data_IF_014927577935
#
_entry.id   IF_014927577935
#
_cell.length_a   1.000
_cell.length_b   1.000
_cell.length_c   1.000
_cell.angle_alpha   90.00
_cell.angle_beta   90.00
_cell.angle_gamma   90.00
#
_symmetry.space_group_name_H-M   'P 1'
#
loop_
_entity.id
_entity.type
_entity.pdbx_description
1 polymer ?
#
# COMPACT_ATOMS: atom_id res chain seq x y z
N UNK A 1 -1.21 -12.30 -18.98
CA UNK A 1 -1.60 -12.25 -17.26
C UNK A 1 -0.69 -13.40 -16.91
N UNK A 2 -0.43 -12.45 -15.75
CA UNK A 2 1.23 -13.28 -14.85
C UNK A 2 1.22 -14.26 -13.84
N UNK A 3 1.84 -15.19 -14.09
CA UNK A 3 1.83 -16.61 -13.16
C UNK A 3 1.87 -15.82 -11.82
N UNK A 4 0.82 -16.20 -11.20
CA UNK A 4 0.82 -15.78 -9.63
C UNK A 4 2.23 -16.34 -8.54
N UNK A 5 2.48 -17.19 -8.92
CA UNK A 5 3.92 -17.59 -8.37
C UNK A 5 4.82 -16.46 -8.68
N UNK A 6 4.87 -16.80 -9.84
CA UNK A 6 6.11 -15.58 -10.42
C UNK A 6 5.31 -13.89 -9.95
N UNK A 7 4.63 -13.67 -9.55
CA UNK A 7 4.02 -12.24 -9.20
C UNK A 7 4.86 -12.39 -7.85
N UNK A 8 4.14 -13.51 -7.35
CA UNK A 8 4.33 -13.54 -5.16
C UNK A 8 5.42 -13.62 -5.37
N UNK A 9 6.74 -14.68 -6.41
CA UNK A 9 7.95 -14.07 -5.85
C UNK A 9 8.85 -12.97 -6.16
N UNK A 10 8.75 -11.66 -6.84
CA UNK A 10 8.74 -10.76 -6.95
C UNK A 10 8.26 -9.77 -6.14
N UNK A 11 7.30 -9.90 -4.89
CA UNK A 11 6.84 -9.37 -3.76
C UNK A 11 8.21 -8.97 -2.97
N UNK A 12 8.27 -7.45 -2.63
CA UNK A 12 9.24 -7.48 -1.06
C UNK A 12 8.11 -7.85 0.30
N UNK A 13 7.08 -7.91 0.43
CA UNK A 13 6.10 -8.34 1.36
C UNK A 13 6.56 -9.77 1.78
N UNK A 14 6.23 -10.56 2.70
CA UNK A 14 6.46 -12.06 2.70
C UNK A 14 4.93 -12.58 1.95
N UNK A 15 5.32 -13.28 0.85
CA UNK A 15 3.87 -13.96 0.40
C UNK A 15 3.96 -15.44 0.10
N UNK A 16 3.19 -16.15 0.07
CA UNK A 16 3.41 -17.98 0.55
C UNK A 16 2.01 -18.50 -0.83
N UNK A 17 1.89 -19.20 -1.10
CA UNK A 17 0.93 -20.15 -1.65
C UNK A 17 0.58 -20.90 -1.20
N UNK A 18 -0.84 -21.60 -0.76
CA UNK A 18 -1.12 -22.79 -0.29
C UNK A 18 -2.28 -23.45 -1.35
N UNK A 19 -2.63 -24.45 -1.48
CA UNK A 19 -3.44 -25.59 -2.02
C UNK A 19 -5.15 -25.51 -1.11
N UNK A 20 -6.05 -25.83 -1.69
CA UNK A 20 -7.16 -26.04 -0.70
C UNK A 20 -7.13 -26.71 0.77
N UNK A 21 -6.45 -27.36 0.78
CA UNK A 21 -6.04 -28.10 2.14
C UNK A 21 -5.05 -28.07 3.07
N UNK A 22 -4.32 -27.32 2.56
CA UNK A 22 -3.07 -26.35 3.16
C UNK A 22 -1.85 -26.65 3.35
N UNK A 23 -1.55 -27.41 1.93
CA UNK A 23 -0.02 -27.82 1.45
C UNK A 23 0.58 -26.49 0.98
N UNK A 24 1.67 -26.54 1.48
CA UNK A 24 2.23 -24.95 1.15
C UNK A 24 3.16 -25.63 -0.55
N UNK A 25 2.21 -24.87 -1.39
CA UNK A 25 2.86 -24.83 -3.07
C UNK A 25 4.03 -23.86 -3.11
N UNK A 26 4.32 -22.57 -2.46
CA UNK A 26 5.27 -21.26 -2.72
C UNK A 26 5.20 -20.75 -1.59
N UNK A 27 6.48 -20.12 -1.37
CA UNK A 27 6.74 -19.34 -0.14
C UNK A 27 8.05 -18.24 -1.00
N UNK A 28 8.12 -17.15 -0.88
CA UNK A 28 8.75 -16.41 -1.26
C UNK A 28 9.92 -16.30 -0.23
N UNK A 29 10.96 -15.23 -0.37
CA UNK A 29 11.99 -15.35 0.02
C UNK A 29 12.27 -14.56 1.62
N UNK A 30 11.20 -13.46 1.74
CA UNK A 30 11.06 -12.83 3.01
C UNK A 30 9.61 -13.90 4.03
N UNK A 31 8.73 -14.69 3.15
CA UNK A 31 7.97 -15.21 4.08
C UNK A 31 8.91 -16.46 4.56
N UNK A 32 9.92 -17.21 3.83
CA UNK A 32 10.76 -18.04 4.44
C UNK A 32 11.61 -17.53 5.90
N UNK A 33 12.02 -16.09 5.92
CA UNK A 33 12.67 -15.65 6.96
C UNK A 33 11.62 -15.69 8.10
N UNK A 34 10.67 -14.98 7.77
CA UNK A 34 9.24 -14.92 8.94
C UNK A 34 9.11 -15.70 9.73
N UNK A 35 8.62 -17.04 8.73
CA UNK A 35 8.24 -18.13 9.50
C UNK A 35 8.74 -19.40 9.12
N UNK A 36 8.45 -20.42 10.53
CA UNK A 36 9.60 -21.58 10.61
C UNK A 36 8.72 -22.37 9.75
N UNK A 37 9.75 -23.13 9.29
CA UNK A 37 9.83 -24.62 8.93
C UNK A 37 7.99 -25.04 9.51
N UNK A 38 8.30 -25.35 10.35
CA UNK A 38 6.79 -26.19 11.48
C UNK A 38 5.95 -24.99 11.33
N UNK A 39 5.97 -23.72 11.40
CA UNK A 39 4.78 -23.16 10.69
C UNK A 39 3.81 -22.79 9.33
N UNK A 40 4.87 -23.55 8.60
CA UNK A 40 4.50 -23.19 7.14
C UNK A 40 3.88 -24.66 7.04
N UNK A 41 4.55 -26.04 7.17
CA UNK A 41 3.84 -27.00 7.10
C UNK A 41 2.54 -27.70 7.99
N UNK A 42 2.02 -26.60 8.98
CA UNK A 42 0.61 -26.41 10.10
C UNK A 42 -0.20 -25.26 9.90
N UNK A 43 0.04 -24.35 8.61
CA UNK A 43 -0.65 -23.16 8.98
C UNK A 43 -2.06 -23.21 9.28
N UNK A 44 -2.85 -24.20 8.72
CA UNK A 44 -4.11 -24.00 9.07
C UNK A 44 -4.54 -24.88 10.41
N UNK A 45 -3.80 -25.47 10.71
CA UNK A 45 -3.86 -25.72 12.24
C UNK A 45 -3.57 -24.99 13.29
N UNK A 46 -2.67 -24.05 12.76
CA UNK A 46 -2.26 -22.58 13.66
C UNK A 46 -3.42 -21.75 13.73
N UNK A 47 -4.21 -21.46 13.02
CA UNK A 47 -5.08 -20.53 12.92
C UNK A 47 -6.34 -20.25 14.10
N UNK A 48 -6.76 -19.32 14.47
CA UNK A 48 -7.58 -19.43 15.77
C UNK A 48 -8.69 -18.93 14.98
N UNK A 49 -10.14 -19.57 15.44
CA UNK A 49 -11.45 -19.16 15.45
C UNK A 49 -11.82 -19.50 14.19
N UNK A 50 -11.21 -20.46 13.25
CA UNK A 50 -11.56 -20.39 11.66
C UNK A 50 -10.95 -21.73 11.48
N UNK A 51 -11.83 -23.04 10.86
CA UNK A 51 -10.96 -23.92 9.89
C UNK A 51 -10.27 -23.73 8.72
N UNK A 52 -9.27 -24.37 8.32
CA UNK A 52 -9.08 -24.59 6.82
C UNK A 52 -10.00 -24.72 5.51
N UNK A 53 -11.05 -25.81 5.84
CA UNK A 53 -11.84 -25.87 4.94
C UNK A 53 -12.92 -24.70 5.11
N UNK A 54 -13.29 -23.70 6.00
CA UNK A 54 -14.34 -22.66 6.35
C UNK A 54 -13.44 -21.21 5.61
N UNK A 55 -12.07 -21.03 5.58
CA UNK A 55 -11.23 -20.89 5.10
C UNK A 55 -11.42 -20.53 3.90
N UNK A 56 -11.16 -21.50 3.50
CA UNK A 56 -10.96 -22.10 1.67
C UNK A 56 -12.34 -21.47 1.27
N UNK A 57 -13.82 -21.80 1.74
CA UNK A 57 -14.76 -21.66 1.04
C UNK A 57 -15.32 -20.23 1.74
N UNK A 58 -14.80 -19.46 2.37
CA UNK A 58 -14.84 -18.32 2.86
C UNK A 58 -14.11 -17.08 1.38
N UNK A 59 -13.13 -17.79 1.36
CA UNK A 59 -12.23 -16.74 0.29
C UNK A 59 -12.93 -17.06 -1.22
N UNK A 60 -13.44 -18.62 -1.42
CA UNK A 60 -13.70 -18.37 -2.41
C UNK A 60 -14.85 -17.64 -2.45
N UNK A 61 -16.17 -17.24 -1.86
CA UNK A 61 -17.07 -16.51 -1.63
C UNK A 61 -16.88 -15.20 -1.33
N UNK A 62 -16.09 -15.01 -0.75
CA UNK A 62 -15.91 -13.58 -0.61
C UNK A 62 -14.44 -12.57 -0.43
N UNK A 63 -13.87 -12.94 -1.83
CA UNK A 63 -12.53 -12.87 -2.50
C UNK A 63 -11.51 -13.29 -1.62
N UNK A 64 -11.69 -13.24 -0.21
CA UNK A 64 -10.27 -13.10 0.97
C UNK A 64 -10.98 -13.06 2.27
N UNK A 65 -10.12 -13.19 3.41
CA UNK A 65 -10.05 -12.77 4.75
C UNK A 65 -9.35 -12.50 5.28
N UNK A 66 -9.06 -11.59 6.44
CA UNK A 66 -8.01 -11.51 7.43
C UNK A 66 -7.87 -12.54 8.85
N UNK A 67 -6.92 -13.64 8.85
CA UNK A 67 -6.86 -14.18 9.96
C UNK A 67 -5.79 -14.37 10.49
N UNK A 68 -5.38 -15.19 12.20
CA UNK A 68 -4.49 -14.91 13.27
C UNK A 68 -4.03 -16.26 12.98
N UNK A 69 -2.84 -16.51 13.14
CA UNK A 69 -2.23 -17.79 13.57
C UNK A 69 -2.03 -17.64 15.31
N UNK A 70 -1.98 -18.70 15.94
CA UNK A 70 -1.82 -18.49 17.40
C UNK A 70 -2.58 -18.01 18.03
N UNK A 71 -2.99 -18.23 19.51
CA UNK A 71 -3.41 -17.63 20.56
C UNK A 71 -2.71 -16.92 21.26
N UNK A 72 -3.25 -15.55 21.51
CA UNK A 72 -2.62 -14.13 22.29
C UNK A 72 -1.67 -13.66 21.86
N UNK A 73 -0.65 -13.15 22.74
CA UNK A 73 0.14 -12.30 22.64
C UNK A 73 1.04 -12.52 21.05
N UNK A 74 1.45 -13.70 20.93
CA UNK A 74 2.13 -14.32 19.75
C UNK A 74 2.07 -13.81 18.38
N UNK A 75 0.33 -14.21 18.08
CA UNK A 75 0.16 -14.47 16.67
C UNK A 75 0.01 -12.86 15.57
N UNK A 76 0.51 -13.45 14.30
CA UNK A 76 0.79 -13.28 13.25
C UNK A 76 -0.65 -12.93 12.59
N UNK A 77 -1.41 -11.97 12.26
CA UNK A 77 -2.32 -11.41 10.95
C UNK A 77 -2.01 -11.23 9.66
N UNK A 78 -2.44 -12.22 8.98
CA UNK A 78 -2.41 -12.59 7.65
C UNK A 78 -3.49 -12.29 6.75
N UNK A 79 -3.25 -11.48 5.52
CA UNK A 79 -4.46 -11.52 4.11
C UNK A 79 -4.45 -12.82 3.46
N UNK A 80 -5.62 -13.18 3.11
CA UNK A 80 -5.75 -14.85 2.82
C UNK A 80 -6.81 -14.39 1.38
N UNK A 81 -6.10 -14.00 0.35
CA UNK A 81 -7.14 -14.14 -0.83
C UNK A 81 -7.27 -15.11 -1.67
N UNK A 82 -8.58 -16.05 -2.10
CA UNK A 82 -8.83 -17.03 -3.00
C UNK A 82 -8.14 -16.73 -4.51
N UNK A 83 -8.21 -17.79 -5.08
CA UNK A 83 -7.85 -18.17 -6.30
C UNK A 83 -8.06 -19.25 -6.73
N UNK A 84 -8.87 -19.79 -8.02
CA UNK A 84 -9.59 -21.01 -8.42
C UNK A 84 -8.78 -21.83 -7.90
N UNK A 85 -7.97 -22.04 -7.38
CA UNK A 85 -7.59 -23.93 -6.75
C UNK A 85 -6.02 -23.60 -5.66
N UNK A 86 -5.96 -22.35 -5.49
CA UNK A 86 -5.05 -22.09 -4.68
C UNK A 86 -5.76 -20.91 -3.20
N UNK A 87 -5.12 -20.95 -1.84
CA UNK A 87 -5.09 -19.32 -1.57
C UNK A 87 -3.84 -18.74 -1.09
N UNK A 88 -3.69 -17.31 -1.52
CA UNK A 88 -2.66 -16.74 -1.78
C UNK A 88 -2.63 -15.51 -0.36
N UNK A 89 -1.21 -16.20 0.18
CA UNK A 89 -1.15 -15.88 2.02
C UNK A 89 -0.30 -14.24 1.74
N UNK A 90 -0.97 -13.04 2.25
CA UNK A 90 0.22 -12.04 2.31
C UNK A 90 0.10 -11.10 3.57
N UNK A 91 1.19 -10.88 3.85
CA UNK A 91 1.81 -10.00 5.53
C UNK A 91 1.95 -8.56 5.36
N UNK A 92 0.68 -8.05 4.85
CA UNK A 92 1.21 -6.27 4.90
C UNK A 92 1.67 -5.56 6.04
N UNK A 93 2.45 -4.88 6.17
CA UNK A 93 3.00 -4.33 7.78
C UNK A 93 2.10 -3.94 8.35
N UNK A 94 0.92 -3.25 8.11
CA UNK A 94 -0.28 -2.53 8.51
C UNK A 94 -1.03 -3.72 9.87
N UNK A 95 -0.86 -5.12 9.30
CA UNK A 95 -1.19 -6.25 9.98
C UNK A 95 0.00 -6.57 10.87
N UNK A 96 0.79 -6.34 10.74
CA UNK A 96 1.95 -6.90 11.92
C UNK A 96 1.42 -6.57 13.47
N UNK A 97 1.87 -7.24 13.96
CA UNK A 97 1.97 -7.41 15.92
C UNK A 97 2.36 -6.41 16.65
N UNK A 98 2.76 -6.11 16.21
CA UNK A 98 4.13 -4.38 16.45
C UNK A 98 3.59 -3.03 16.31
N UNK A 99 2.64 -3.13 15.08
CA UNK A 99 2.06 -2.00 14.45
C UNK A 99 1.37 -0.84 15.45
N UNK A 100 1.63 0.27 16.33
CA UNK A 100 1.16 1.08 16.67
C UNK A 100 0.04 1.70 16.10
N UNK A 101 -0.73 1.37 15.18
CA UNK A 101 -1.84 1.13 14.55
C UNK A 101 -2.35 -0.02 14.76
N UNK A 102 -3.59 -0.11 15.89
CA UNK A 102 -4.35 -1.78 16.10
C UNK A 102 -5.02 -1.75 15.56
N UNK A 103 -5.28 -2.01 13.94
CA UNK A 103 -6.09 -2.28 13.00
C UNK A 103 -7.41 -2.85 13.40
N UNK A 104 -8.84 -2.09 14.20
CA UNK A 104 -9.78 -2.60 14.08
C UNK A 104 -10.28 -3.51 13.55
N UNK A 105 -11.10 -4.99 13.80
CA UNK A 105 -11.72 -6.06 12.63
C UNK A 105 -12.46 -5.93 12.20
N UNK A 106 -12.98 -4.65 12.20
CA UNK A 106 -14.14 -3.88 11.71
C UNK A 106 -13.31 -3.77 9.96
N UNK A 107 -11.94 -3.52 10.25
CA UNK A 107 -11.14 -2.80 8.70
C UNK A 107 -11.07 -4.00 8.10
N UNK A 108 -11.19 -5.28 8.12
CA UNK A 108 -10.75 -5.97 7.64
C UNK A 108 -11.28 -6.01 6.10
N UNK A 109 -12.51 -6.14 6.05
CA UNK A 109 -13.25 -5.94 4.52
C UNK A 109 -12.69 -5.19 3.92
N UNK A 110 -12.50 -4.04 4.17
CA UNK A 110 -12.29 -2.69 3.31
C UNK A 110 -10.81 -3.31 2.86
N UNK A 111 -9.51 -4.25 3.96
CA UNK A 111 -8.32 -4.00 3.54
C UNK A 111 -8.15 -5.19 2.83
N UNK A 112 -9.11 -6.39 2.51
CA UNK A 112 -9.41 -7.32 1.79
C UNK A 112 -9.59 -6.77 0.48
N UNK A 113 -10.91 -6.28 0.14
CA UNK A 113 -11.29 -5.73 -0.78
C UNK A 113 -10.25 -5.04 -1.90
N UNK A 114 -9.76 -3.75 -1.42
CA UNK A 114 -8.82 -3.56 -1.94
C UNK A 114 -7.48 -3.92 -2.45
N UNK A 115 -6.86 -5.14 -1.50
CA UNK A 115 -5.82 -5.87 -2.07
C UNK A 115 -6.18 -6.98 -2.81
N UNK A 116 -7.50 -7.30 -2.58
CA UNK A 116 -7.50 -8.13 -3.79
C UNK A 116 -7.97 -7.50 -5.35
N UNK A 117 -8.45 -6.25 -4.87
CA UNK A 117 -8.63 -5.65 -6.65
C UNK A 117 -7.52 -5.48 -7.39
N UNK A 118 -6.18 -4.82 -6.28
CA UNK A 118 -4.68 -4.20 -6.84
C UNK A 118 -4.31 -5.58 -7.11
N UNK A 119 -4.35 -6.96 -6.30
CA UNK A 119 -3.58 -8.17 -6.57
C UNK A 119 -4.01 -8.43 -8.27
N UNK A 120 -5.50 -8.47 -8.40
CA UNK A 120 -6.22 -8.91 -10.18
C UNK A 120 -5.36 -7.69 -10.84
N UNK A 121 -5.68 -6.47 -10.69
CA UNK A 121 -4.77 -5.91 -11.66
C UNK A 121 -3.30 -5.76 -11.86
N UNK A 122 -2.08 -6.47 -10.50
CA UNK A 122 -1.16 -6.51 -10.73
C UNK A 122 -1.03 -8.19 -11.63
N UNK A 123 -1.96 -8.95 -11.39
CA UNK A 123 -1.68 -10.22 -11.95
C UNK A 123 -2.56 -9.98 -13.15
N UNK A 124 -3.39 -9.41 -13.68
CA UNK A 124 -3.63 -9.01 -15.23
C UNK A 124 -2.77 -8.09 -16.24
N UNK A 125 -1.93 -8.42 -15.90
CA UNK A 125 -0.58 -7.25 -16.50
C UNK A 125 -1.47 -5.66 -16.53
N UNK A 126 -2.21 -5.31 -16.12
CA UNK A 126 -2.30 -3.74 -15.64
C UNK A 126 -1.03 -3.01 -15.17
N UNK A 127 -0.48 -2.83 -16.23
CA UNK A 127 0.54 -1.78 -15.57
C UNK A 127 0.19 -0.41 -14.86
N UNK A 128 -0.01 -1.31 -13.37
CA UNK A 128 -0.83 0.28 -12.34
C UNK A 128 0.56 0.35 -11.56
N UNK A 129 0.88 1.08 -10.88
CA UNK A 129 2.18 1.69 -10.13
C UNK A 129 1.87 1.82 -8.77
N UNK A 130 2.20 1.38 -7.58
CA UNK A 130 2.05 1.89 -6.20
C UNK A 130 1.45 2.71 -5.93
N UNK A 131 2.05 3.79 -6.52
CA UNK A 131 1.59 4.90 -5.63
C UNK A 131 -0.45 5.29 -6.63
N UNK A 132 -0.37 4.56 -7.72
CA UNK A 132 -1.70 4.85 -7.98
C UNK A 132 -2.61 3.92 -6.98
N UNK A 133 -2.89 2.35 -6.83
CA UNK A 133 -3.21 1.45 -6.14
C UNK A 133 -3.61 2.32 -4.72
N UNK A 134 -2.23 3.39 -4.06
CA UNK A 134 -2.24 3.34 -2.89
C UNK A 134 -3.52 4.88 -3.15
N UNK A 135 -3.25 5.68 -4.29
CA UNK A 135 -4.57 6.90 -3.91
C UNK A 135 -5.39 6.57 -3.64
N UNK A 136 -5.75 5.24 -4.86
CA UNK A 136 -7.39 5.06 -5.07
C UNK A 136 -7.75 4.44 -4.07
N UNK A 137 -7.29 3.50 -3.48
CA UNK A 137 -7.72 2.82 -1.96
C UNK A 137 -8.06 3.98 -0.91
N UNK A 138 -6.91 4.76 -0.91
CA UNK A 138 -7.28 5.79 0.46
C UNK A 138 -8.28 6.47 0.01
N UNK A 139 -8.63 7.42 -1.10
CA UNK A 139 -9.56 7.74 -1.59
C UNK A 139 -10.77 7.30 -1.35
N UNK A 140 -11.10 5.98 -2.26
CA UNK A 140 -12.34 5.05 -1.96
C UNK A 140 -12.42 5.01 -0.79
N UNK A 141 -11.46 4.22 0.65
CA UNK A 141 -11.56 4.50 1.75
C UNK A 141 -12.44 4.94 2.36
N UNK A 142 -11.75 6.67 2.03
CA UNK A 142 -11.98 7.97 2.81
C UNK A 142 -13.53 7.70 2.57
N UNK A 143 -13.99 7.81 1.71
CA UNK A 143 -15.12 8.46 0.91
C UNK A 143 -16.39 7.40 1.70
N UNK A 144 -16.01 5.81 1.63
CA UNK A 144 -17.06 4.88 2.38
C UNK A 144 -17.15 5.13 3.82
N UNK A 145 -16.32 6.26 4.37
CA UNK A 145 -17.02 6.57 5.48
C UNK A 145 -17.23 7.37 6.64
N UNK A 146 -16.45 8.43 5.57
CA UNK A 146 -17.07 10.31 5.56
C UNK A 146 -17.20 10.77 3.90
N UNK A 147 -18.02 12.09 4.49
CA UNK A 147 -18.34 12.56 3.02
C UNK A 147 -17.08 12.99 2.49
N UNK A 148 -17.00 13.23 1.07
CA UNK A 148 -15.67 13.66 0.76
C UNK A 148 -15.03 15.04 0.92
N UNK A 149 -16.24 16.11 2.10
CA UNK A 149 -15.82 17.61 2.06
C UNK A 149 -15.60 17.57 3.85
N UNK A 150 -14.79 16.58 4.46
CA UNK A 150 -15.11 16.15 5.37
C UNK A 150 -13.02 15.70 6.03
N UNK A 151 -12.12 15.57 4.94
CA UNK A 151 -10.69 15.04 5.18
C UNK A 151 -10.20 16.99 5.27
N UNK A 152 -10.03 16.80 6.99
CA UNK A 152 -9.34 18.04 7.60
C UNK A 152 -7.74 17.35 7.34
N UNK A 153 -6.61 18.77 7.66
CA UNK A 153 -5.73 18.78 7.17
C UNK A 153 -4.57 17.79 8.53
N UNK A 154 -5.22 17.45 9.64
CA UNK A 154 -4.58 17.09 11.07
C UNK A 154 -5.09 15.41 10.20
N UNK A 155 -6.05 15.38 9.73
CA UNK A 155 -6.05 13.74 9.23
C UNK A 155 -5.36 13.60 8.47
N UNK A 156 -4.98 14.15 7.22
CA UNK A 156 -4.40 13.79 6.19
C UNK A 156 -3.04 13.67 6.73
N UNK A 157 -2.08 14.80 7.29
CA UNK A 157 -0.91 14.82 7.91
C UNK A 157 -0.69 12.96 8.59
N UNK A 158 -1.67 12.60 9.72
CA UNK A 158 -1.55 11.38 10.01
C UNK A 158 -1.48 10.54 8.92
N UNK A 159 -2.44 10.56 7.88
CA UNK A 159 -2.53 9.90 6.76
C UNK A 159 -1.15 9.65 6.53
N UNK A 160 -0.69 10.52 6.42
CA UNK A 160 0.82 10.83 5.18
C UNK A 160 2.21 9.70 6.32
N UNK A 161 1.98 10.47 7.85
CA UNK A 161 3.07 9.64 8.55
C UNK A 161 2.67 8.45 8.82
N UNK A 162 1.88 8.02 9.08
CA UNK A 162 1.32 6.28 8.94
C UNK A 162 1.59 5.94 7.81
N UNK A 163 1.25 5.89 6.85
CA UNK A 163 1.27 5.35 5.40
C UNK A 163 3.09 5.48 5.21
N UNK A 164 3.79 6.42 5.57
CA UNK A 164 5.36 6.22 5.47
C UNK A 164 6.08 5.37 6.31
N UNK A 165 5.28 5.75 7.50
CA UNK A 165 5.86 4.50 8.52
C UNK A 165 6.18 3.25 8.24
N UNK A 166 4.51 2.42 7.58
CA UNK A 166 4.30 1.27 7.11
C UNK A 166 5.21 0.65 5.81
N UNK A 167 5.01 1.91 5.11
CA UNK A 167 5.78 1.81 3.60
C UNK A 167 7.26 1.84 3.69
N UNK A 168 7.95 2.47 4.54
CA UNK A 168 8.96 3.25 3.80
C UNK A 168 9.81 2.61 5.56
N UNK A 169 9.03 2.24 6.36
CA UNK A 169 10.01 2.02 7.98
C UNK A 169 10.13 2.59 9.18
N UNK A 170 9.72 4.17 8.66
CA UNK A 170 10.03 5.49 9.32
C UNK A 170 8.96 6.36 9.16
N UNK A 171 8.43 7.30 9.92
CA UNK A 171 7.53 8.81 9.40
C UNK A 171 8.85 9.48 8.68
N UNK A 172 7.60 9.62 7.82
CA UNK A 172 8.51 10.83 6.74
C UNK A 172 7.87 12.22 6.40
N UNK A 173 7.23 12.24 7.18
CA UNK A 173 6.48 13.57 6.67
C UNK A 173 6.28 14.53 8.22
N UNK A 174 6.72 15.84 8.10
CA UNK A 174 6.96 17.27 9.08
C UNK A 174 5.74 17.84 8.81
N UNK A 175 5.56 18.53 10.08
CA UNK A 175 3.81 19.20 9.68
C UNK A 175 3.81 20.47 10.62
N UNK A 176 3.35 21.62 9.96
CA UNK A 176 3.35 22.71 11.10
C UNK A 176 2.44 22.63 12.17
N UNK A 177 3.27 23.12 13.21
CA UNK A 177 2.60 22.87 15.01
C UNK A 177 0.69 23.60 14.47
N UNK A 178 0.76 24.71 13.67
CA UNK A 178 -0.50 25.19 13.43
C UNK A 178 -1.66 24.81 12.93
N UNK A 179 -1.39 23.41 12.06
CA UNK A 179 -2.32 22.20 11.42
C UNK A 179 -3.16 21.70 12.43
N UNK A 180 -4.12 22.66 12.48
CA UNK A 180 -5.34 21.89 13.25
C UNK A 180 -6.70 21.32 12.28
N UNK A 181 -7.40 20.45 13.26
CA UNK A 181 -8.86 20.18 12.91
C UNK A 181 -9.77 21.02 12.49
N UNK A 182 -9.42 22.21 12.20
CA UNK A 182 -10.13 23.30 11.66
C UNK A 182 -9.48 23.70 9.89
N UNK A 183 -8.77 22.94 9.70
CA UNK A 183 -8.66 23.08 7.92
C UNK A 183 -9.09 22.32 7.34
N UNK A 184 -9.46 22.55 6.10
CA UNK A 184 -10.70 21.44 5.56
C UNK A 184 -9.84 21.22 4.25
N UNK A 185 -10.00 20.07 3.83
CA UNK A 185 -8.86 19.96 2.08
C UNK A 185 -10.46 19.90 1.31
N UNK A 186 -10.60 21.04 0.45
CA UNK A 186 -11.50 20.98 -0.74
C UNK A 186 -11.75 19.59 -1.41
N UNK A 187 -10.96 19.03 -1.64
CA UNK A 187 -10.45 18.01 -2.91
C UNK A 187 -9.68 16.91 -2.47
N UNK A 188 -10.19 15.84 -1.42
CA UNK A 188 -9.78 14.59 -1.06
C UNK A 188 -8.61 13.87 -2.08
N UNK A 189 -9.93 14.01 -3.20
CA UNK A 189 -9.09 12.85 -4.03
C UNK A 189 -7.92 13.81 -4.70
N UNK A 190 -7.57 14.74 -4.80
CA UNK A 190 -6.31 15.67 -5.04
C UNK A 190 -4.82 15.55 -4.03
N UNK A 191 -5.79 15.46 -2.77
CA UNK A 191 -4.95 15.03 -1.58
C UNK A 191 -4.24 14.07 -1.35
N UNK A 192 -5.16 12.71 -1.29
CA UNK A 192 -4.76 11.17 -1.59
C UNK A 192 -3.66 11.12 -2.66
N UNK A 193 -4.12 11.92 -3.78
CA UNK A 193 -2.87 11.37 -5.51
C UNK A 193 -1.87 12.27 -5.10
N UNK A 194 -1.40 13.01 -4.50
CA UNK A 194 -0.48 13.70 -3.92
C UNK A 194 0.25 13.21 -3.13
N UNK A 195 -0.47 12.60 -2.08
CA UNK A 195 0.04 11.12 -1.03
C UNK A 195 0.59 9.87 -2.06
N UNK A 196 -0.15 9.34 -2.57
CA UNK A 196 0.76 8.79 -3.86
C UNK A 196 1.57 9.12 -4.50
N UNK A 197 1.70 9.94 -5.42
CA UNK A 197 3.06 10.56 -5.58
C UNK A 197 4.34 10.58 -4.45
N UNK A 198 3.89 11.22 -3.28
CA UNK A 198 5.26 11.30 -2.34
C UNK A 198 5.92 10.03 -1.87
N UNK A 199 4.46 9.23 -2.05
CA UNK A 199 4.81 8.04 -1.49
C UNK A 199 6.11 7.08 -2.51
N UNK A 200 5.06 6.92 -4.06
CA UNK A 200 6.12 6.52 -5.50
C UNK A 200 7.18 7.05 -5.21
N UNK A 201 7.45 8.52 -5.11
CA UNK A 201 9.03 9.73 -4.78
C UNK A 201 10.09 8.46 -3.75
N UNK A 202 9.24 8.43 -2.18
CA UNK A 202 9.87 7.76 -1.17
C UNK A 202 10.61 6.20 -1.52
N UNK A 203 9.84 5.34 -2.66
CA UNK A 203 10.21 4.09 -3.10
C UNK A 203 12.11 4.24 -3.56
N UNK A 204 12.01 5.77 -4.53
CA UNK A 204 13.44 5.40 -4.51
C UNK A 204 14.68 6.40 -3.76
N UNK A 205 13.85 7.27 -3.19
CA UNK A 205 14.70 7.89 -2.20
C UNK A 205 14.14 8.24 -0.98
N UNK A 206 14.28 6.98 0.04
CA UNK A 206 13.63 6.55 1.36
C UNK A 206 14.07 7.37 2.81
N UNK A 207 14.92 7.72 2.67
CA UNK A 207 15.40 9.02 3.32
C UNK A 207 15.16 10.64 3.30
N UNK A 208 14.39 10.52 2.68
CA UNK A 208 13.95 12.18 2.75
C UNK A 208 12.75 12.22 3.37
N UNK A 209 12.79 13.57 3.66
CA UNK A 209 12.05 14.17 4.42
C UNK A 209 10.86 15.31 3.76
N UNK A 210 9.35 15.33 4.12
CA UNK A 210 8.62 15.76 3.32
C UNK A 210 8.10 16.96 4.52
N UNK A 211 7.83 18.10 4.17
CA UNK A 211 6.93 18.92 4.73
C UNK A 211 5.43 19.41 4.03
N UNK A 212 4.70 19.13 5.37
CA UNK A 212 3.19 19.39 4.88
C UNK A 212 2.41 20.71 5.58
N UNK A 213 2.44 21.74 4.89
CA UNK A 213 1.87 23.18 5.18
C UNK A 213 0.47 23.29 4.69
N UNK A 214 0.18 24.37 4.89
CA UNK A 214 -1.06 25.06 4.75
C UNK A 214 -0.72 26.55 4.16
N UNK A 215 -1.75 26.58 2.83
CA UNK A 215 -1.00 27.79 2.26
C UNK A 215 -2.16 28.48 2.39
N UNK A 216 -2.24 29.95 1.79
CA UNK A 216 -3.29 30.97 1.35
C UNK A 216 -3.62 30.18 -0.44
N UNK A 217 -3.07 29.63 -1.07
CA UNK A 217 -3.26 28.64 -2.55
C UNK A 217 -3.80 27.71 -2.01
N UNK A 218 -3.75 26.48 -0.64
CA UNK A 218 -4.53 25.46 -0.65
C UNK A 218 -3.17 24.48 0.39
N UNK A 219 -3.72 23.42 0.56
CA UNK A 219 -1.95 22.77 1.31
C UNK A 219 -1.37 21.63 0.21
N UNK A 220 0.20 21.96 0.63
CA UNK A 220 1.13 21.87 0.34
C UNK A 220 2.24 20.58 0.69
N UNK A 221 3.04 19.53 -0.06
CA UNK A 221 3.37 18.77 0.79
C UNK A 221 4.74 18.67 0.11
N UNK A 222 6.09 18.96 0.21
CA UNK A 222 7.15 19.20 -0.25
C UNK A 222 8.66 18.62 0.49
N UNK A 223 9.76 17.72 -0.18
CA UNK A 223 11.04 17.59 0.03
C UNK A 223 11.61 19.08 0.10
N UNK A 224 10.97 20.04 -0.80
CA UNK A 224 12.45 21.19 -0.61
C UNK A 224 12.32 21.61 -2.33
N UNK A 225 12.66 20.77 -2.76
CA UNK A 225 12.83 20.41 -4.65
C UNK A 225 11.31 20.02 -4.88
N UNK A 226 10.66 18.96 -4.74
CA UNK A 226 9.63 18.66 -5.54
C UNK A 226 8.25 19.17 -4.57
N UNK A 227 7.74 19.63 -5.28
CA UNK A 227 6.19 20.17 -4.70
C UNK A 227 4.49 19.61 -5.58
N UNK A 228 4.44 18.98 -4.19
CA UNK A 228 2.99 18.61 -4.71
C UNK A 228 1.94 19.31 -4.08
N UNK A 229 0.69 19.64 -4.75
CA UNK A 229 -0.42 20.43 -4.81
C UNK A 229 -1.75 19.73 -3.56
N UNK A 230 -1.59 19.35 -2.99
CA UNK A 230 -3.18 18.46 -2.37
C UNK A 230 -4.56 18.98 -2.32
N UNK A 231 -4.55 20.26 -3.05
CA UNK A 231 -5.78 20.99 -3.16
C UNK A 231 -5.95 22.10 -2.39
N UNK A 232 -7.01 22.68 -2.64
CA UNK A 232 -7.34 23.98 -1.84
C UNK A 232 -7.90 23.48 -0.45
N UNK A 233 -7.69 24.61 0.21
CA UNK A 233 -8.11 24.49 1.78
C UNK A 233 -9.03 25.47 1.99
N UNK A 234 -9.53 24.94 3.09
CA UNK A 234 -10.34 26.58 4.09
C UNK A 234 -10.00 26.86 5.37
N UNK A 235 -9.25 27.31 5.53
CA UNK A 235 -8.67 27.74 6.90
C UNK A 235 -9.64 29.02 7.55
N UNK A 236 -10.08 28.56 8.27
CA UNK A 236 -11.24 28.90 9.46
C UNK A 236 -10.13 29.82 10.51
N UNK A 237 -11.02 31.11 10.48
CA UNK A 237 -10.49 32.42 11.15
C UNK A 237 -9.98 32.02 12.68
N UNK A 238 -10.72 31.21 13.28
CA UNK A 238 -10.04 30.10 14.75
C UNK A 238 -9.75 28.96 14.28
N UNK A 239 -8.05 29.20 14.49
CA UNK A 239 -7.72 27.97 14.58
C UNK A 239 -7.70 27.03 16.11
N UNK A 240 -8.63 25.64 15.87
CA UNK A 240 -8.65 24.64 16.48
C UNK A 240 -7.69 23.94 16.87
N UNK A 241 -6.98 24.13 17.69
CA UNK A 241 -5.58 23.28 17.80
C UNK A 241 -6.11 21.99 18.64
N UNK A 242 -5.70 20.61 18.08
CA UNK A 242 -6.26 19.83 18.84
C UNK A 242 -5.59 19.45 20.48
N UNK A 243 -6.26 19.44 21.38
CA UNK A 243 -6.05 19.74 22.64
C UNK A 243 -5.93 17.96 23.10
N UNK A 244 -4.81 17.56 22.75
CA UNK A 244 -3.88 16.20 23.54
C UNK A 244 -3.64 15.65 22.67
N UNK A 245 -2.90 14.28 23.23
CA UNK A 245 -2.01 13.64 22.44
C UNK A 245 -3.53 12.85 21.52
N UNK A 246 -2.37 12.67 20.21
CA UNK A 246 -3.22 12.62 18.31
C UNK A 246 -4.36 10.79 18.90
N UNK A 247 -5.47 11.53 19.13
CA UNK A 247 -6.01 10.18 19.47
C UNK A 247 -6.30 9.62 17.89
N UNK A 248 -6.29 8.43 17.23
CA UNK A 248 -6.15 7.74 15.97
C UNK A 248 -8.15 7.83 15.35
N UNK A 249 -8.54 8.56 14.63
CA UNK A 249 -9.81 8.81 14.12
C UNK A 249 -9.96 7.09 13.29
N UNK A 250 -11.34 6.21 13.51
CA UNK A 250 -11.47 4.72 12.99
C UNK A 250 -11.40 5.26 11.47
N UNK A 251 -11.74 6.21 10.74
CA UNK A 251 -12.01 6.50 9.52
C UNK A 251 -10.42 6.59 9.04
N UNK A 252 -9.36 7.07 9.51
CA UNK A 252 -7.91 7.13 9.31
C UNK A 252 -7.60 5.92 9.30
N UNK A 253 -7.63 5.04 10.16
CA UNK A 253 -7.12 3.77 10.23
C UNK A 253 -7.44 2.61 9.25
N UNK A 254 -8.80 3.08 8.91
CA UNK A 254 -9.39 1.72 7.47
C UNK A 254 -8.78 3.15 6.20
N UNK A 255 -8.66 4.09 6.39
CA UNK A 255 -7.67 4.47 5.32
C UNK A 255 -6.72 4.18 4.75
N UNK A 256 -5.53 4.31 6.04
CA UNK A 256 -4.06 3.86 5.94
C UNK A 256 -4.40 2.31 5.70
N UNK A 257 -5.03 1.44 6.19
CA UNK A 257 -4.79 0.17 6.22
C UNK A 257 -4.98 -0.13 4.76
N UNK A 258 -6.18 0.01 3.85
CA UNK A 258 -6.54 -0.10 2.72
C UNK A 258 -5.67 -0.19 1.91
N UNK A 259 -5.24 1.69 1.98
CA UNK A 259 -3.96 1.96 1.09
C UNK A 259 -2.99 1.30 1.46
N UNK A 260 -2.15 1.16 2.03
CA UNK A 260 -0.97 0.26 2.92
C UNK A 260 -0.90 -0.93 2.12
N UNK A 261 -1.70 -1.44 2.16
CA UNK A 261 -2.16 -3.23 1.98
C UNK A 261 -2.32 -3.16 0.38
N UNK A 262 -3.27 -2.36 0.04
CA UNK A 262 -2.96 -2.22 -1.58
C UNK A 262 -1.88 -2.35 -2.35
N UNK A 263 -1.23 -0.81 -1.30
CA UNK A 263 0.25 -0.46 -2.25
C UNK A 263 1.69 -1.86 -2.44
N UNK A 264 1.48 -2.44 -0.90
CA UNK A 264 2.46 -3.69 -0.97
C UNK A 264 2.16 -4.81 -2.04
N UNK A 265 1.10 -4.57 -2.47
CA UNK A 265 0.97 -5.82 -3.59
C UNK A 265 1.54 -5.41 -4.87
N UNK A 266 2.27 -4.39 -5.41
CA UNK A 266 3.30 -3.62 -6.27
C UNK A 266 4.20 -3.63 -5.33
N UNK A 267 4.66 -3.79 -4.38
CA UNK A 267 6.24 -3.61 -4.36
C UNK A 267 6.79 -4.66 -4.67
N UNK A 268 7.71 -4.70 -5.41
CA UNK A 268 8.75 -5.53 -5.67
C UNK A 268 9.88 -5.23 -4.96
N UNK A 269 10.07 -6.42 -4.37
CA UNK A 269 11.76 -6.31 -3.96
C UNK A 269 12.75 -6.58 -5.46
N UNK A 270 13.28 -5.66 -5.55
CA UNK A 270 14.69 -5.88 -6.52
C UNK A 270 15.75 -6.84 -6.41
N UNK A 271 15.87 -8.13 -7.07
CA UNK A 271 16.98 -8.53 -7.75
C UNK A 271 17.77 -7.47 -8.28
N UNK A 272 18.87 -7.29 -8.51
CA UNK A 272 19.82 -6.08 -9.11
C UNK A 272 19.85 -5.55 -10.81
N UNK A 273 18.50 -6.22 -11.23
CA UNK A 273 18.45 -6.16 -13.10
C UNK A 273 17.62 -5.40 -13.85
N UNK A 274 16.36 -4.75 -13.00
CA UNK A 274 15.65 -4.36 -13.82
C UNK A 274 16.00 -2.68 -12.96
N UNK A 275 17.53 -1.96 -13.92
CA UNK A 275 16.82 -0.25 -14.14
C UNK A 275 15.97 -0.03 -14.66
N UNK A 276 14.84 0.12 -14.66
CA UNK A 276 14.20 0.70 -15.69
C UNK A 276 13.86 2.24 -15.25
N UNK A 277 14.66 3.27 -15.99
CA UNK A 277 14.22 4.56 -15.47
C UNK A 277 12.97 5.13 -15.56
N UNK A 278 12.48 6.50 -14.74
CA UNK A 278 11.11 7.04 -15.42
C UNK A 278 11.45 6.69 -16.14
N UNK A 279 9.95 6.74 -17.26
CA UNK A 279 10.03 7.22 -18.69
C UNK A 279 9.30 8.92 -18.42
N UNK A 280 10.07 9.64 -18.80
CA UNK A 280 9.62 11.40 -18.76
C UNK A 280 8.47 10.51 -20.01
N UNK A 281 7.20 11.73 -18.96
CA UNK A 281 6.38 11.98 -20.27
C UNK A 281 6.71 13.02 -20.68
N UNK A 282 6.64 13.05 -21.76
CA UNK A 282 6.84 14.43 -23.03
C UNK A 282 8.28 14.31 -24.34
N UNK A 283 8.31 13.56 -24.79
CA UNK A 283 8.51 14.37 -26.44
C UNK A 283 7.83 13.67 -27.38
N UNK A 284 7.31 14.40 -28.24
CA UNK A 284 6.41 13.37 -28.93
C UNK A 284 7.42 14.36 -30.57
N UNK A 285 7.40 13.08 -31.67
CA UNK A 285 7.27 12.91 -32.98
C UNK A 285 8.83 13.76 -33.88
N UNK A 286 8.82 12.94 -34.41
CA UNK A 286 10.31 13.16 -34.93
C UNK A 286 10.46 11.75 -35.85
N UNK A 287 9.52 11.27 -36.98
CA UNK A 287 9.98 10.42 -38.17
C UNK A 287 11.17 11.14 -38.46
N UNK A 288 11.94 10.09 -38.77
CA UNK A 288 13.01 9.62 -40.25
C UNK A 288 13.23 8.74 -40.79
N UNK A 289 12.89 8.32 -41.93
CA UNK A 289 13.25 6.96 -42.67
C UNK A 289 14.89 7.10 -43.08
N UNK A 290 15.05 5.70 -43.28
CA UNK A 290 16.23 5.51 -43.58
C UNK A 290 17.69 4.76 -43.67
N UNK A 291 17.10 3.35 -44.65
CA UNK A 291 18.19 2.62 -45.55
C UNK A 291 19.50 2.25 -44.81
N UNK A 292 19.80 1.57 -44.98
CA UNK A 292 21.14 0.43 -46.30
C UNK A 292 22.71 0.22 -45.16
N UNK A 293 22.21 -1.14 -44.95
CA UNK A 293 23.49 -1.86 -45.74
C UNK A 293 25.04 -2.07 -44.72
N UNK A 294 25.20 -2.86 -44.11
CA UNK A 294 26.57 -4.18 -44.36
C UNK A 294 27.83 -3.00 -43.98
N UNK A 295 28.58 -3.47 -43.29
CA UNK A 295 30.31 -4.23 -43.25
C UNK A 295 30.74 -5.29 -42.72
N UNK A 296 31.22 -6.50 -43.15
CA UNK A 296 31.81 -6.93 -42.45
C UNK A 296 33.07 -6.61 -41.85
N UNK A 297 33.79 -6.71 -41.12
CA UNK A 297 35.39 -6.86 -40.70
C UNK A 297 35.31 -7.88 -39.99
N UNK A 298 36.82 -9.03 -40.15
CA UNK A 298 36.83 -9.82 -39.60
C UNK A 298 38.74 -9.02 -38.77
N UNK A 299 39.00 -9.33 -37.49
CA UNK A 299 40.34 -9.22 -37.31
C UNK A 299 40.81 -10.05 -36.24
N UNK A 300 41.61 -11.29 -35.81
CA UNK A 300 42.05 -11.87 -34.73
C UNK A 300 41.21 -12.77 -33.38
#
# INVERSE_FOLDING_TARGET
MINPVDYMSRLKMPAMMTDTEGGVIFANAAAKRLLTLKCRRRLFSSLVGISGEKLAETCLRKRGAVVTTGAGAGGIRMLVLGGEDSLRWYFPQVLARASSVTSPDRCFDWIVNYAADAERDMLSEKSVSPQELFSEAAYSAHIGFKPPKKLNAYEFCRFLSLSTFFLIGSDRTEYDSDIGTGIILKSPEKAFSAAGEMIGYLFGSPGTVWQASATKRGFLITDGTVKLHAGGCEIPMILRSPSGPFTFSFATAITVASAVSAAETAIFGGDETVKRPPKKLGESLGEDLGEDLDFVDTDD
#
